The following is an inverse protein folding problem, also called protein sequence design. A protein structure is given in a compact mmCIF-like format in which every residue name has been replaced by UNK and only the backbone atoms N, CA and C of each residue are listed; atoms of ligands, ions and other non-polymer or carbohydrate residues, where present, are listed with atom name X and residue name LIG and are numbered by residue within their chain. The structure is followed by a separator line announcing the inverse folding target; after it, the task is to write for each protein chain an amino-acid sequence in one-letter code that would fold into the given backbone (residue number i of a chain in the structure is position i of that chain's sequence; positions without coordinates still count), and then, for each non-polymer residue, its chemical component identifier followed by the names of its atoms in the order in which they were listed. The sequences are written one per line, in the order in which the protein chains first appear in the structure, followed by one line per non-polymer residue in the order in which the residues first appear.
data_IF_382525702951
#
_entry.id   IF_382525702951
#
_cell.length_a   1.000
_cell.length_b   1.000
_cell.length_c   1.000
_cell.angle_alpha   90.00
_cell.angle_beta   90.00
_cell.angle_gamma   90.00
#
_symmetry.space_group_name_H-M   'P 1'
#
loop_
_entity.id
_entity.type
_entity.pdbx_description
1 polymer ?
#
# COMPACT_ATOMS: atom_id res chain seq x y z
N UNK A 1 -13.83 24.05 21.84
CA UNK A 1 -13.41 24.73 21.05
C UNK A 1 -11.87 24.75 20.29
N UNK A 2 -11.25 25.02 21.15
CA UNK A 2 -9.96 24.70 20.61
C UNK A 2 -9.26 23.08 20.59
N UNK A 3 -10.08 22.30 21.30
CA UNK A 3 -9.69 20.96 21.02
C UNK A 3 -10.26 20.40 19.63
N UNK A 4 -11.20 21.14 19.32
CA UNK A 4 -12.00 20.32 17.66
C UNK A 4 -11.27 20.90 16.61
N UNK A 5 -10.48 22.59 17.09
CA UNK A 5 -9.23 22.59 16.16
C UNK A 5 -8.38 22.13 15.82
N UNK A 6 -7.53 21.67 17.26
CA UNK A 6 -6.36 20.64 17.31
C UNK A 6 -6.51 19.16 16.78
N UNK A 7 -7.54 19.17 17.24
CA UNK A 7 -7.97 17.58 16.67
C UNK A 7 -8.01 17.85 14.70
N UNK A 8 -8.53 18.45 14.31
CA UNK A 8 -8.57 19.06 13.00
C UNK A 8 -7.28 18.76 12.15
N UNK A 9 -6.47 19.94 13.07
CA UNK A 9 -5.51 19.91 12.85
C UNK A 9 -4.09 18.42 12.55
N UNK A 10 -4.45 17.75 13.63
CA UNK A 10 -3.67 16.59 13.52
C UNK A 10 -4.86 15.62 12.26
N UNK A 11 -5.40 15.61 12.29
CA UNK A 11 -6.09 14.60 11.38
C UNK A 11 -5.72 14.91 9.78
N UNK A 12 -5.59 16.11 9.43
CA UNK A 12 -4.90 16.89 8.27
C UNK A 12 -3.62 16.53 8.19
N UNK A 13 -2.44 16.66 9.34
CA UNK A 13 -1.56 15.92 9.19
C UNK A 13 -1.62 14.60 9.21
N UNK A 14 -2.07 14.22 9.74
CA UNK A 14 -1.86 12.77 9.45
C UNK A 14 -2.24 12.42 7.82
N UNK A 15 -3.60 12.85 7.52
CA UNK A 15 -3.96 12.37 6.28
C UNK A 15 -3.04 12.38 4.98
N UNK A 16 -1.87 13.64 5.24
CA UNK A 16 -1.14 14.12 4.31
C UNK A 16 0.21 13.05 4.36
N UNK A 17 0.38 12.57 5.70
CA UNK A 17 1.58 11.50 5.50
C UNK A 17 1.28 10.37 5.04
N UNK A 18 -0.27 9.86 5.31
CA UNK A 18 -0.89 8.35 4.96
C UNK A 18 -1.12 8.66 3.13
N UNK A 19 -1.59 9.88 2.77
CA UNK A 19 -1.36 10.00 1.47
C UNK A 19 0.01 9.89 0.91
N UNK A 20 0.79 10.40 1.39
CA UNK A 20 2.14 10.01 0.62
C UNK A 20 2.97 9.19 1.20
N UNK A 21 2.33 7.90 2.08
CA UNK A 21 3.32 7.12 2.20
C UNK A 21 2.45 6.13 1.77
N UNK A 22 1.00 5.70 1.30
CA UNK A 22 0.45 5.41 0.26
C UNK A 22 0.62 4.82 -0.94
N UNK A 23 1.31 6.07 -1.23
CA UNK A 23 1.87 6.80 -3.02
C UNK A 23 3.41 6.03 -3.53
N UNK A 24 3.76 6.31 -2.19
CA UNK A 24 5.42 5.57 -2.23
C UNK A 24 5.61 4.03 -1.93
N UNK A 25 4.23 3.37 -1.35
CA UNK A 25 4.01 2.20 -0.94
C UNK A 25 3.58 1.27 -2.45
N UNK A 26 2.67 2.34 -2.81
CA UNK A 26 2.22 1.63 -4.42
C UNK A 26 3.32 1.98 -5.77
N UNK A 27 4.01 2.69 -5.34
CA UNK A 27 5.38 2.65 -6.13
C UNK A 27 6.33 1.70 -5.80
N UNK A 28 7.00 0.93 -5.02
CA UNK A 28 7.10 -0.24 -4.38
C UNK A 28 6.66 -1.69 -4.71
N UNK A 29 4.94 -1.13 -4.62
CA UNK A 29 4.32 -2.33 -5.18
C UNK A 29 4.45 -3.05 -6.68
N UNK A 30 4.34 -1.87 -7.11
CA UNK A 30 4.26 -1.60 -8.86
C UNK A 30 5.67 -1.75 -9.39
N UNK A 31 6.89 -2.02 -8.94
CA UNK A 31 7.84 -2.45 -8.74
C UNK A 31 8.42 -3.71 -9.00
N UNK A 32 7.81 -3.75 -7.59
CA UNK A 32 8.21 -5.73 -7.16
C UNK A 32 7.13 -6.88 -8.19
N UNK A 33 5.37 -5.99 -8.39
CA UNK A 33 5.17 -6.83 -9.70
C UNK A 33 5.79 -6.69 -11.50
N UNK A 34 6.66 -5.87 -11.32
CA UNK A 34 7.06 -5.48 -12.39
C UNK A 34 6.34 -4.84 -13.61
N UNK A 35 5.65 -3.73 -13.27
CA UNK A 35 4.54 -3.13 -13.80
C UNK A 35 5.25 -2.84 -15.17
N UNK A 36 4.40 -2.35 -16.36
CA UNK A 36 5.30 -1.90 -17.58
C UNK A 36 5.36 -0.53 -16.83
N UNK A 37 7.00 0.40 -17.34
CA UNK A 37 7.33 1.37 -17.24
C UNK A 37 6.69 2.55 -17.92
N UNK A 38 6.07 1.65 -19.37
CA UNK A 38 5.13 2.76 -20.03
C UNK A 38 3.78 2.98 -19.48
N UNK A 39 3.38 2.56 -18.66
CA UNK A 39 1.88 2.64 -18.05
C UNK A 39 2.46 4.27 -17.80
N UNK A 40 0.94 4.76 -17.62
CA UNK A 40 1.24 6.17 -17.51
C UNK A 40 0.54 6.53 -15.97
N UNK A 41 -0.11 5.63 -15.30
CA UNK A 41 -0.04 5.48 -13.85
C UNK A 41 0.95 5.30 -12.66
N UNK A 42 1.87 4.09 -13.49
CA UNK A 42 3.29 3.96 -12.87
C UNK A 42 4.14 5.13 -13.18
N UNK A 43 4.04 5.95 -14.20
CA UNK A 43 5.09 7.27 -14.76
C UNK A 43 4.39 8.34 -13.84
N UNK A 44 3.23 8.86 -13.43
CA UNK A 44 2.54 9.46 -12.36
C UNK A 44 2.92 9.41 -10.62
N UNK A 45 2.94 7.85 -10.28
CA UNK A 45 3.47 7.52 -8.92
C UNK A 45 5.01 7.26 -9.20
N UNK A 46 5.65 7.56 -10.07
CA UNK A 46 7.14 7.63 -10.21
C UNK A 46 7.33 9.62 -10.14
N UNK A 47 6.45 9.89 -10.89
CA UNK A 47 7.37 11.66 -10.66
C UNK A 47 6.52 12.23 -9.21
N UNK A 48 5.70 11.72 -9.00
CA UNK A 48 5.63 11.81 -7.39
C UNK A 48 6.60 11.43 -6.63
N UNK A 49 6.72 10.28 -6.30
CA UNK A 49 7.64 10.28 -5.45
C UNK A 49 9.23 10.13 -5.58
N UNK A 50 9.93 10.02 -6.93
CA UNK A 50 11.05 10.67 -7.21
C UNK A 50 11.86 11.93 -6.46
N UNK A 51 11.12 12.85 -6.26
CA UNK A 51 11.75 13.97 -5.83
C UNK A 51 12.81 13.77 -4.29
N UNK A 52 11.87 13.18 -3.48
CA UNK A 52 12.66 12.74 -2.05
C UNK A 52 13.42 11.68 -2.22
N UNK A 53 13.00 10.45 -3.17
CA UNK A 53 14.21 9.27 -3.47
C UNK A 53 15.03 9.61 -4.01
N UNK A 54 15.69 10.24 -5.29
CA UNK A 54 16.60 11.11 -5.87
C UNK A 54 17.72 11.20 -5.32
N UNK A 55 18.18 11.73 -4.05
CA UNK A 55 18.90 12.08 -3.38
C UNK A 55 18.87 10.41 -2.25
N UNK A 56 18.24 10.06 -1.80
CA UNK A 56 18.58 8.40 -1.29
C UNK A 56 19.07 7.08 -1.91
N UNK A 57 18.83 7.50 -3.21
CA UNK A 57 18.70 6.46 -4.12
C UNK A 57 20.34 6.68 -4.92
N UNK A 58 21.25 7.58 -4.46
CA UNK A 58 22.59 7.76 -4.67
C UNK A 58 23.48 7.44 -3.81
N UNK A 59 22.63 7.41 -2.60
CA UNK A 59 23.88 6.37 -1.51
C UNK A 59 23.53 4.82 -1.46
N UNK A 60 22.36 4.45 -1.88
CA UNK A 60 21.80 2.98 -1.99
C UNK A 60 21.44 2.85 -3.10
N UNK A 61 22.19 1.65 -3.91
CA UNK A 61 21.97 1.37 -5.04
C UNK A 61 20.32 0.19 -4.66
N UNK A 62 19.73 0.33 -6.19
CA UNK A 62 18.91 -0.57 -6.43
C UNK A 62 19.52 -2.33 -6.35
N UNK A 63 19.30 -2.60 -5.70
CA UNK A 63 19.39 -4.42 -5.70
C UNK A 63 18.49 -5.66 -6.21
N UNK A 64 18.46 -6.13 -7.23
CA UNK A 64 17.32 -7.42 -7.77
C UNK A 64 15.95 -6.67 -8.59
N UNK A 65 15.82 -5.64 -8.93
CA UNK A 65 15.00 -4.50 -8.90
C UNK A 65 14.05 -4.58 -7.30
N UNK A 66 14.22 -4.19 -6.52
CA UNK A 66 13.93 -3.73 -5.38
C UNK A 66 14.39 -2.53 -4.45
N UNK A 67 13.77 -1.67 -4.91
CA UNK A 67 14.37 -0.22 -4.19
C UNK A 67 14.65 -0.10 -2.60
N UNK A 68 15.86 -0.74 -1.84
CA UNK A 68 15.50 -0.24 -1.04
C UNK A 68 16.06 1.30 -0.40
N UNK A 69 15.93 1.56 -0.92
CA UNK A 69 15.88 3.45 -0.80
C UNK A 69 14.69 3.72 -0.80
N UNK A 70 13.69 3.64 -1.29
CA UNK A 70 11.98 3.40 -1.19
C UNK A 70 11.19 2.96 0.11
N UNK A 71 12.20 2.04 0.57
CA UNK A 71 11.66 1.01 1.69
C UNK A 71 12.04 1.66 3.42
N UNK A 72 13.68 1.93 2.67
CA UNK A 72 14.10 2.81 4.02
C UNK A 72 13.24 4.37 4.03
N UNK A 73 13.04 5.18 3.00
CA UNK A 73 12.48 6.32 2.98
C UNK A 73 10.87 5.91 3.85
N UNK A 74 9.82 5.02 3.00
CA UNK A 74 8.95 4.39 3.86
C UNK A 74 8.86 4.34 4.99
N UNK A 75 10.01 3.34 5.81
CA UNK A 75 10.08 3.36 7.69
C UNK A 75 10.44 4.52 8.05
N UNK A 76 11.60 5.29 7.46
CA UNK A 76 11.61 6.80 7.81
C UNK A 76 10.70 7.96 7.87
N UNK A 77 9.47 7.79 7.22
CA UNK A 77 8.48 8.36 6.60
C UNK A 77 7.33 7.98 7.79
N UNK A 78 7.12 6.83 8.00
CA UNK A 78 6.08 6.32 8.86
C UNK A 78 6.77 6.34 10.80
N UNK A 79 7.95 6.20 10.55
CA UNK A 79 8.63 6.53 12.37
C UNK A 79 8.41 7.98 12.27
N UNK A 80 8.59 9.48 11.16
CA UNK A 80 8.21 10.38 11.39
C UNK A 80 7.19 10.53 11.85
N UNK A 81 6.39 10.32 10.63
CA UNK A 81 4.06 10.46 10.91
C UNK A 81 4.21 10.26 12.62
N UNK A 82 4.63 8.70 13.02
CA UNK A 82 3.88 8.12 14.39
C UNK A 82 4.75 9.24 15.44
N UNK A 83 6.23 9.47 15.48
CA UNK A 83 6.95 10.17 16.13
C UNK A 83 6.05 11.72 16.73
N UNK A 84 6.38 12.04 15.59
CA UNK A 84 5.42 13.15 15.28
C UNK A 84 3.70 13.51 16.18
N UNK A 85 2.63 12.43 15.66
CA UNK A 85 1.25 12.21 16.25
C UNK A 85 1.30 12.45 17.85
N UNK A 86 2.67 11.44 17.88
CA UNK A 86 2.69 11.12 19.92
C UNK A 86 2.87 12.07 20.26
N UNK A 87 4.01 13.00 19.97
CA UNK A 87 4.74 14.20 20.36
C UNK A 87 3.38 14.73 20.61
N UNK A 88 2.38 15.41 19.34
CA UNK A 88 1.31 16.33 19.49
C UNK A 88 -0.29 15.77 20.49
N UNK A 89 0.05 14.43 20.57
CA UNK A 89 -0.85 14.05 21.67
C UNK A 89 -0.68 14.15 23.06
N UNK A 90 0.48 13.59 23.26
CA UNK A 90 0.48 12.89 24.61
C UNK A 90 2.04 13.58 25.36
N UNK A 91 2.35 14.57 24.39
CA UNK A 91 3.77 15.52 25.03
C UNK A 91 4.96 14.29 25.72
N UNK A 92 5.20 13.18 24.86
CA UNK A 92 5.82 12.29 25.17
C UNK A 92 6.84 12.04 23.44
N UNK A 93 8.15 11.49 24.09
CA UNK A 93 8.93 11.03 22.61
C UNK A 93 9.11 9.42 23.18
N UNK A 94 8.55 8.69 22.18
CA UNK A 94 7.92 7.04 22.27
C UNK A 94 9.44 6.98 22.04
N UNK A 95 9.45 5.23 23.10
CA UNK A 95 10.73 4.56 22.20
C UNK A 95 11.34 3.89 20.81
N UNK A 96 12.60 4.40 20.97
CA UNK A 96 12.78 4.16 19.49
C UNK A 96 12.45 2.66 19.00
N UNK A 97 12.75 1.59 19.36
CA UNK A 97 12.67 0.21 19.28
C UNK A 97 10.66 0.39 19.03
N UNK A 98 10.25 0.41 20.06
CA UNK A 98 8.84 0.89 20.06
C UNK A 98 8.13 0.86 18.66
N UNK A 99 9.02 2.38 17.99
CA UNK A 99 8.46 3.10 17.22
C UNK A 99 8.59 2.19 15.59
N UNK A 100 9.79 1.48 15.88
CA UNK A 100 10.40 0.94 14.42
C UNK A 100 9.34 0.00 14.46
N UNK A 101 9.16 -0.99 15.37
CA UNK A 101 8.16 -2.03 15.40
C UNK A 101 6.51 -1.59 15.02
N UNK A 102 5.98 -0.04 15.64
CA UNK A 102 4.74 0.08 15.15
C UNK A 102 4.79 0.50 14.11
N UNK A 103 6.28 1.30 13.50
CA UNK A 103 6.24 1.64 12.10
C UNK A 103 5.75 0.44 11.21
N UNK A 104 6.81 -0.51 11.10
CA UNK A 104 6.71 -1.57 10.52
C UNK A 104 5.61 -2.29 10.58
N UNK A 105 5.07 -2.52 11.70
CA UNK A 105 3.51 -2.93 11.32
C UNK A 105 2.27 -2.00 10.82
N UNK A 106 2.65 -0.76 11.06
CA UNK A 106 1.42 0.11 9.72
C UNK A 106 1.99 -0.39 8.59
N UNK A 107 3.29 -0.37 8.43
CA UNK A 107 3.35 -0.51 6.50
C UNK A 107 2.50 -1.89 6.11
N UNK A 108 3.07 -3.22 7.07
CA UNK A 108 3.32 -4.39 6.67
C UNK A 108 0.86 -3.96 6.30
N UNK A 109 0.09 -3.78 7.52
CA UNK A 109 -1.13 -3.03 7.56
C UNK A 109 -1.71 -2.82 6.40
N UNK A 110 -1.00 -1.45 5.56
CA UNK A 110 -0.93 -0.65 4.43
C UNK A 110 -0.74 -1.92 3.16
N UNK A 111 -0.07 -2.29 3.06
CA UNK A 111 0.28 -3.49 2.01
C UNK A 111 -0.97 -4.33 2.23
N UNK A 112 -1.28 -4.77 2.97
CA UNK A 112 -2.26 -5.93 3.25
C UNK A 112 -3.75 -4.94 2.74
N UNK A 113 -3.49 -3.78 2.55
CA UNK A 113 -4.66 -3.12 2.37
C UNK A 113 -4.68 -2.91 1.00
N UNK A 114 -3.47 -2.37 0.19
CA UNK A 114 -3.28 -2.54 -1.14
C UNK A 114 -3.93 -3.27 -1.27
N UNK A 115 -3.26 -4.36 -1.27
CA UNK A 115 -3.72 -6.06 -2.05
C UNK A 115 -4.98 -6.40 -1.93
N UNK A 116 -5.38 -5.86 -0.87
CA UNK A 116 -7.14 -6.01 -0.27
C UNK A 116 -7.90 -5.47 -1.46
N UNK A 117 -8.19 -4.02 -1.26
CA UNK A 117 -8.65 -3.06 -2.03
C UNK A 117 -8.35 -3.41 -3.74
N UNK A 118 -6.98 -4.07 -4.27
CA UNK A 118 -6.75 -3.98 -5.74
C UNK A 118 -7.55 -5.35 -6.01
N UNK A 119 -7.39 -6.50 -5.22
CA UNK A 119 -8.76 -7.32 -5.28
C UNK A 119 -9.86 -7.66 -5.70
N UNK A 120 -10.58 -6.55 -4.60
CA UNK A 120 -11.91 -5.95 -4.50
C UNK A 120 -12.21 -5.59 -5.88
N UNK A 121 -11.46 -4.63 -6.33
CA UNK A 121 -11.92 -3.54 -7.21
C UNK A 121 -11.59 -4.32 -8.38
N UNK A 122 -10.77 -5.24 -8.84
CA UNK A 122 -10.94 -6.35 -9.77
C UNK A 122 -11.72 -7.13 -10.21
N UNK A 123 -12.21 -7.42 -8.99
CA UNK A 123 -13.58 -8.37 -8.63
C UNK A 123 -14.95 -7.76 -9.56
N UNK A 124 -15.24 -6.81 -8.65
CA UNK A 124 -16.12 -5.52 -9.07
C UNK A 124 -15.63 -5.10 -10.70
N UNK A 125 -14.77 -5.16 -11.13
CA UNK A 125 -14.56 -4.79 -12.46
C UNK A 125 -14.90 -5.78 -13.69
N UNK A 126 -14.66 -7.14 -13.03
CA UNK A 126 -15.10 -8.23 -13.36
C UNK A 126 -16.44 -8.76 -14.03
N UNK A 127 -17.22 -7.91 -13.14
CA UNK A 127 -18.18 -8.20 -13.29
C UNK A 127 -18.83 -7.48 -14.05
N UNK A 128 -18.86 -5.92 -13.62
CA UNK A 128 -19.44 -4.78 -14.24
C UNK A 128 -18.93 -4.67 -16.04
N UNK A 129 -17.22 -4.93 -16.29
CA UNK A 129 -16.88 -5.16 -17.81
C UNK A 129 -15.64 -5.83 -17.67
N UNK A 130 -16.96 -7.24 -17.84
CA UNK A 130 -15.56 -8.72 -18.84
C UNK A 130 -14.11 -7.84 -19.21
N UNK A 131 -14.92 -6.80 -20.32
CA UNK A 131 -14.02 -6.30 -21.64
C UNK A 131 -13.11 -5.21 -21.40
N UNK A 132 -13.03 -4.60 -20.19
CA UNK A 132 -12.66 -3.78 -19.53
C UNK A 132 -11.12 -3.75 -20.36
N UNK A 133 -10.28 -2.93 -20.45
CA UNK A 133 -8.77 -2.56 -21.07
C UNK A 133 -8.82 -1.35 -20.43
N UNK A 134 -7.41 -0.87 -20.02
CA UNK A 134 -6.28 0.03 -19.51
C UNK A 134 -5.76 -0.15 -18.47
N UNK A 135 -5.10 1.36 -18.43
CA UNK A 135 -3.40 1.20 -17.52
C UNK A 135 -3.74 0.80 -16.13
N UNK A 136 -5.37 1.56 -15.75
CA UNK A 136 -5.86 1.09 -14.48
C UNK A 136 -5.65 -0.20 -14.19
N UNK A 137 -6.60 -1.26 -15.47
CA UNK A 137 -7.40 -2.14 -15.37
C UNK A 137 -5.70 -3.48 -14.92
N UNK A 138 -4.92 -3.18 -15.98
CA UNK A 138 -3.52 -3.66 -16.05
C UNK A 138 -2.85 -3.44 -14.68
N UNK A 139 -2.19 -2.49 -14.01
CA UNK A 139 -2.32 -2.33 -12.51
C UNK A 139 -3.29 -3.04 -11.50
N UNK A 140 -4.50 -3.02 -11.48
CA UNK A 140 -5.03 -4.21 -10.93
C UNK A 140 -4.63 -5.75 -10.50
N UNK A 141 -4.64 -6.02 -12.30
CA UNK A 141 -4.33 -7.47 -12.38
C UNK A 141 -2.88 -7.41 -11.95
N UNK A 142 -1.94 -6.82 -12.12
CA UNK A 142 -0.44 -6.92 -11.88
C UNK A 142 -0.40 -7.04 -10.45
N UNK A 143 -1.15 -6.45 -9.99
CA UNK A 143 -1.10 -5.85 -7.93
C UNK A 143 -1.79 -7.53 -7.65
N UNK A 144 -3.00 -7.71 -8.30
CA UNK A 144 -3.92 -8.86 -7.37
C UNK A 144 -2.83 -10.27 -8.07
N UNK A 145 -2.31 -10.94 -9.17
CA UNK A 145 -2.03 -11.60 -9.86
C UNK A 145 -0.93 -12.18 -8.72
N UNK A 146 -0.23 -11.95 -7.90
CA UNK A 146 0.92 -12.62 -6.74
C UNK A 146 -0.09 -13.43 -5.96
N UNK A 147 -1.47 -13.09 -6.02
CA UNK A 147 -2.33 -13.24 -4.43
C UNK A 147 -3.15 -14.61 -5.19
N UNK A 148 -3.74 -14.04 -6.37
CA UNK A 148 -4.49 -15.10 -6.91
C UNK A 148 -3.72 -16.38 -7.60
N UNK A 149 -2.83 -15.93 -8.08
CA UNK A 149 -1.59 -17.27 -8.85
C UNK A 149 -1.66 -18.13 -8.21
N UNK A 150 -1.55 -18.52 -6.83
CA UNK A 150 -1.59 -19.59 -5.88
C UNK A 150 -2.90 -19.98 -5.97
N UNK A 151 -3.78 -19.31 -5.83
CA UNK A 151 -5.15 -19.84 -5.56
C UNK A 151 -5.52 -20.70 -6.91
N UNK A 152 -5.25 -19.72 -8.14
CA UNK A 152 -5.75 -20.50 -9.69
C UNK A 152 -5.25 -21.84 -9.56
N UNK A 153 -4.28 -21.82 -8.83
CA UNK A 153 -3.27 -23.03 -9.17
C UNK A 153 -4.06 -24.46 -8.57
N UNK A 154 -5.00 -23.91 -7.17
CA UNK A 154 -5.46 -25.20 -6.70
C UNK A 154 -7.15 -25.40 -7.12
N UNK A 155 -7.60 -24.48 -7.68
CA UNK A 155 -9.05 -24.30 -8.00
C UNK A 155 -9.42 -24.33 -9.26
N UNK A 156 -9.92 -25.64 -10.17
CA UNK A 156 -10.16 -25.52 -11.96
C UNK A 156 -11.24 -24.26 -11.71
N UNK A 157 -10.78 -23.22 -12.43
CA UNK A 157 -12.28 -23.05 -13.27
C UNK A 157 -13.58 -23.40 -13.51
N UNK A 158 -14.14 -22.89 -12.74
CA UNK A 158 -15.52 -23.36 -13.36
C UNK A 158 -16.32 -23.02 -14.23
N UNK A 159 -17.08 -23.19 -15.05
CA UNK A 159 -17.69 -22.12 -15.82
C UNK A 159 -17.41 -20.79 -16.80
N UNK A 160 -16.08 -20.55 -16.72
CA UNK A 160 -15.40 -19.82 -17.22
C UNK A 160 -15.62 -18.21 -16.24
N UNK A 161 -16.48 -18.48 -14.84
CA UNK A 161 -16.15 -17.92 -14.36
C UNK A 161 -15.08 -17.69 -13.04
N UNK A 162 -14.55 -16.69 -12.73
CA UNK A 162 -13.08 -17.15 -11.70
C UNK A 162 -13.58 -16.55 -10.21
N UNK A 163 -13.43 -17.86 -9.46
CA UNK A 163 -14.03 -17.58 -7.88
C UNK A 163 -13.15 -17.32 -7.12
N UNK A 164 -11.62 -17.37 -7.60
CA UNK A 164 -10.57 -17.15 -6.76
C UNK A 164 -10.47 -15.92 -5.94
N UNK A 165 -10.81 -14.83 -6.55
CA UNK A 165 -10.79 -13.65 -5.74
C UNK A 165 -11.70 -13.92 -4.56
N UNK A 166 -12.66 -14.19 -5.37
CA UNK A 166 -14.07 -14.09 -3.64
C UNK A 166 -13.39 -15.11 -2.73
N UNK A 167 -12.75 -16.60 -3.11
CA UNK A 167 -12.33 -17.30 -1.74
C UNK A 167 -10.89 -16.12 -1.16
N UNK A 168 -10.34 -15.45 -2.00
CA UNK A 168 -9.07 -14.72 -1.38
C UNK A 168 -9.54 -14.00 -0.37
N UNK A 169 -10.76 -12.97 -0.79
CA UNK A 169 -11.38 -12.28 0.11
C UNK A 169 -11.84 -13.04 1.19
N UNK A 170 -12.28 -14.18 1.10
CA UNK A 170 -13.16 -14.60 2.26
C UNK A 170 -11.60 -14.75 3.15
N UNK A 171 -10.89 -15.18 3.13
CA UNK A 171 -9.61 -15.84 3.30
C UNK A 171 -8.73 -15.03 4.20
N UNK A 172 -8.97 -13.57 3.71
CA UNK A 172 -8.42 -12.14 4.26
C UNK A 172 -9.38 -11.82 5.45
N UNK A 173 -10.40 -11.64 4.97
CA UNK A 173 -12.02 -11.39 6.10
C UNK A 173 -11.84 -12.18 6.92
N UNK A 174 -11.45 -13.42 7.07
CA UNK A 174 -11.14 -14.38 8.27
C UNK A 174 -10.15 -13.73 9.03
N UNK A 175 -8.92 -13.56 8.53
CA UNK A 175 -7.52 -13.39 9.14
C UNK A 175 -7.56 -11.87 9.62
N UNK A 176 -8.46 -10.60 9.52
CA UNK A 176 -8.71 -9.89 10.17
C UNK A 176 -8.90 -10.10 11.42
N UNK A 177 -8.66 -9.56 12.79
CA UNK A 177 -8.98 -9.62 14.02
C UNK A 177 -9.59 -8.39 14.00
N UNK A 178 -11.22 -8.82 14.26
CA UNK A 178 -12.39 -7.86 14.89
C UNK A 178 -11.64 -7.01 15.52
N UNK A 179 -10.94 -5.60 15.14
CA UNK A 179 -10.67 -4.57 16.53
C UNK A 179 -12.34 -4.26 17.22
N UNK A 180 -12.13 -4.68 18.60
CA UNK A 180 -13.12 -4.08 19.17
C UNK A 180 -13.36 -2.61 18.81
N UNK A 181 -14.21 -1.98 18.80
CA UNK A 181 -14.61 -0.51 18.62
C UNK A 181 -14.30 0.42 20.34
#
# INVERSE_FOLDING_TARGET
MLNSFSNAGIFLIQSIFDLYIFILLLRVVLQWVNTDSHNPLFILVARLTNPPLRPICRMIPSLHGIDFAAILLLLGLEMLKIAFLVWLQVNTTPHFIGLIVLAFSELLNQLINIFFYAVIALTILSWVSPLAHGPLVEILVRVSEPLIKPIRGILPSISGLDFSPLILLSLIHISEPTRPY
#
